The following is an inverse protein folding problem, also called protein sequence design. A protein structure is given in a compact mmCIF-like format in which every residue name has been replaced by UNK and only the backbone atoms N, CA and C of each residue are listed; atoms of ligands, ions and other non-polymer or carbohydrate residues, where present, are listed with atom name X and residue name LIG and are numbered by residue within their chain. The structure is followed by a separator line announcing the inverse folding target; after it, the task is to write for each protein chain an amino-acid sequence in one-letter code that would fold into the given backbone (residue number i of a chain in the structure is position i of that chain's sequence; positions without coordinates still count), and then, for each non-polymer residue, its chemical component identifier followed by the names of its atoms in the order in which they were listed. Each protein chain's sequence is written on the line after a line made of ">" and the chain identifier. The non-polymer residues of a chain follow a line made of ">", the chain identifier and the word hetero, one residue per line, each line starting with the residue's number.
data_IF_895942931113
#
_entry.id   IF_895942931113
#
_cell.length_a   1.000
_cell.length_b   1.000
_cell.length_c   1.000
_cell.angle_alpha   90.00
_cell.angle_beta   90.00
_cell.angle_gamma   90.00
#
_symmetry.space_group_name_H-M   'P 1'
#
loop_
_entity.id
_entity.type
_entity.pdbx_description
1 polymer ?
#
# COMPACT_ATOMS: atom_id res chain seq x y z
N UNK A 1 24.62 2.72 -5.50
CA UNK A 1 24.67 2.23 -7.37
C UNK A 1 23.25 1.95 -6.87
N UNK A 2 21.65 2.19 -7.19
CA UNK A 2 20.33 1.41 -7.12
C UNK A 2 20.23 0.45 -8.25
N UNK A 3 20.37 -0.94 -7.99
CA UNK A 3 20.10 -1.85 -8.81
C UNK A 3 18.53 -1.60 -9.45
N UNK A 4 18.42 -1.68 -10.59
CA UNK A 4 17.18 -1.92 -11.35
C UNK A 4 16.31 -3.21 -10.42
N UNK A 5 15.26 -2.81 -9.86
CA UNK A 5 14.67 -4.42 -9.61
C UNK A 5 13.84 -4.63 -10.61
N UNK A 6 13.59 -5.64 -11.02
CA UNK A 6 13.20 -6.43 -12.29
C UNK A 6 12.07 -6.78 -12.35
N UNK A 7 10.98 -6.23 -12.38
CA UNK A 7 9.79 -6.38 -12.47
C UNK A 7 9.41 -7.00 -13.85
N UNK A 8 8.97 -8.76 -13.84
CA UNK A 8 8.17 -9.43 -14.69
C UNK A 8 6.82 -9.89 -14.76
N UNK A 9 6.38 -8.72 -15.69
CA UNK A 9 4.92 -9.14 -16.20
C UNK A 9 4.30 -10.15 -16.67
N UNK A 10 3.26 -11.20 -16.17
CA UNK A 10 2.26 -11.32 -16.71
C UNK A 10 1.22 -10.10 -17.07
N UNK A 11 0.43 -10.03 -18.08
CA UNK A 11 -0.49 -8.91 -18.45
C UNK A 11 -1.62 -8.53 -16.96
N UNK A 12 -1.43 -7.60 -16.49
CA UNK A 12 -2.27 -7.50 -15.21
C UNK A 12 -2.84 -6.14 -15.37
N UNK A 13 -3.85 -5.82 -14.96
CA UNK A 13 -4.18 -4.12 -15.15
C UNK A 13 -3.54 -3.24 -13.84
N UNK A 14 -3.05 -3.86 -13.01
CA UNK A 14 -1.64 -3.03 -12.21
C UNK A 14 -0.70 -2.69 -12.02
N UNK A 15 0.20 -1.75 -12.38
CA UNK A 15 1.09 -1.30 -12.26
C UNK A 15 1.71 -1.11 -10.91
N UNK A 16 2.86 -2.51 -10.79
CA UNK A 16 3.72 -2.36 -9.41
C UNK A 16 4.83 -1.44 -9.27
N UNK A 17 5.01 -0.69 -8.13
CA UNK A 17 5.82 0.39 -7.95
C UNK A 17 6.66 0.25 -6.71
N UNK A 18 7.62 -1.19 -6.16
CA UNK A 18 8.34 -1.48 -5.35
C UNK A 18 9.39 0.03 -4.82
N UNK A 19 8.98 0.63 -3.81
CA UNK A 19 10.10 1.29 -3.23
C UNK A 19 10.35 1.16 -1.72
N UNK A 20 11.88 1.09 -1.16
CA UNK A 20 12.84 1.09 -0.35
C UNK A 20 12.19 2.86 0.23
N UNK A 21 11.54 2.17 1.53
CA UNK A 21 11.23 3.81 2.03
C UNK A 21 12.34 4.66 2.64
N UNK A 22 12.63 5.67 2.02
CA UNK A 22 13.76 6.29 2.49
C UNK A 22 13.18 7.90 2.35
N UNK A 23 12.76 8.18 3.63
CA UNK A 23 12.45 9.77 3.72
C UNK A 23 11.00 9.45 4.67
N UNK A 24 10.52 10.78 4.28
CA UNK A 24 9.13 10.93 4.44
C UNK A 24 7.58 10.97 3.70
N UNK A 25 8.21 10.62 2.01
CA UNK A 25 7.46 10.88 1.25
C UNK A 25 5.99 10.20 1.26
N UNK A 26 6.03 8.85 2.05
CA UNK A 26 4.87 7.92 2.63
C UNK A 26 4.13 8.70 3.67
N UNK A 27 4.87 9.38 4.52
CA UNK A 27 4.19 9.95 5.60
C UNK A 27 3.19 11.01 4.71
N UNK A 28 4.06 11.69 4.25
CA UNK A 28 3.03 12.99 3.76
C UNK A 28 2.28 12.69 2.91
N UNK A 29 2.09 11.39 2.17
CA UNK A 29 1.20 10.85 1.51
C UNK A 29 -0.03 10.30 2.39
N UNK A 30 0.37 9.73 3.41
CA UNK A 30 -0.78 9.58 4.66
C UNK A 30 -1.26 10.66 5.26
N UNK A 31 -0.59 11.24 5.66
CA UNK A 31 -0.97 12.67 6.09
C UNK A 31 -2.01 13.79 5.37
N UNK A 32 -1.53 13.46 3.87
CA UNK A 32 -3.05 14.53 2.71
C UNK A 32 -3.81 13.88 2.56
N UNK A 33 -4.28 12.25 3.11
CA UNK A 33 -5.10 11.21 2.31
C UNK A 33 -6.00 11.48 3.55
N UNK A 34 -5.40 11.69 4.46
CA UNK A 34 -6.11 11.47 5.89
C UNK A 34 -6.80 12.80 6.02
N UNK A 35 -6.48 14.11 6.07
CA UNK A 35 -6.55 15.40 5.75
C UNK A 35 -7.72 15.81 4.93
N UNK A 36 -7.80 15.13 3.72
CA UNK A 36 -8.68 15.04 3.11
C UNK A 36 -9.95 14.96 3.32
N UNK A 37 -9.66 13.18 4.01
CA UNK A 37 -11.05 12.30 4.19
C UNK A 37 -11.09 12.94 5.41
N UNK A 38 -10.96 13.73 6.19
CA UNK A 38 -11.38 14.22 8.01
C UNK A 38 -12.42 15.49 7.29
N UNK A 39 -11.40 16.06 6.27
CA UNK A 39 -12.07 17.71 5.47
C UNK A 39 -13.77 17.11 5.16
N UNK A 40 -13.87 16.09 4.42
CA UNK A 40 -15.06 15.59 4.05
C UNK A 40 -15.79 15.25 4.75
N UNK A 41 -15.23 14.27 5.80
CA UNK A 41 -16.43 13.91 7.22
C UNK A 41 -16.86 15.24 7.84
N UNK A 42 -16.48 16.25 8.22
CA UNK A 42 -16.58 17.71 8.62
C UNK A 42 -17.80 18.10 7.57
N UNK A 43 -17.56 18.25 6.15
CA UNK A 43 -18.46 18.61 5.40
C UNK A 43 -19.76 18.05 5.80
N UNK A 44 -19.64 16.16 5.39
CA UNK A 44 -20.94 15.42 6.29
C UNK A 44 -21.41 15.85 7.50
N UNK A 45 -20.64 16.70 8.12
CA UNK A 45 -21.93 16.57 9.56
C UNK A 45 -22.10 18.65 9.65
N UNK A 46 -22.49 18.84 8.40
CA UNK A 46 -22.55 19.77 8.37
C UNK A 46 -21.73 21.47 8.72
N UNK A 47 -20.39 21.02 9.04
CA UNK A 47 -19.38 21.86 9.10
C UNK A 47 -19.39 22.14 10.79
N UNK A 48 -19.73 21.41 11.55
CA UNK A 48 -20.40 21.81 12.93
C UNK A 48 -18.32 22.16 13.69
N UNK A 49 -18.14 23.37 14.31
CA UNK A 49 -16.73 22.91 15.07
C UNK A 49 -16.77 21.65 16.46
N UNK A 50 -15.67 21.44 16.53
CA UNK A 50 -15.61 21.20 17.61
C UNK A 50 -15.07 19.38 17.41
N UNK A 51 -15.96 18.78 16.47
CA UNK A 51 -15.28 17.20 16.37
C UNK A 51 -14.35 16.97 15.33
N UNK A 52 -13.49 18.24 15.43
CA UNK A 52 -11.80 17.84 14.41
C UNK A 52 -10.88 16.50 14.88
N UNK A 53 -11.05 16.13 15.88
CA UNK A 53 -9.84 15.22 16.65
C UNK A 53 -11.24 13.74 16.14
N UNK A 54 -12.42 13.85 16.71
CA UNK A 54 -12.80 12.71 15.81
C UNK A 54 -12.83 12.71 14.20
N UNK A 55 -13.20 13.19 13.29
CA UNK A 55 -12.95 13.49 11.94
C UNK A 55 -11.49 13.06 11.69
N UNK A 56 -10.92 13.93 12.36
CA UNK A 56 -9.20 13.03 11.98
C UNK A 56 -8.97 11.47 12.24
N UNK A 57 -9.54 10.79 13.96
CA UNK A 57 -8.93 9.60 13.79
C UNK A 57 -9.97 8.93 12.79
N UNK A 58 -11.02 9.03 12.86
CA UNK A 58 -11.96 8.19 11.95
C UNK A 58 -11.46 8.09 10.83
N UNK A 59 -11.16 9.40 10.01
CA UNK A 59 -10.34 9.14 8.77
C UNK A 59 -9.11 8.24 8.46
N UNK A 60 -8.34 8.64 9.84
CA UNK A 60 -7.21 7.74 9.77
C UNK A 60 -7.53 6.05 9.60
N UNK A 61 -8.73 6.14 10.24
CA UNK A 61 -8.60 4.83 10.46
C UNK A 61 -9.76 3.72 9.10
N UNK A 62 -10.29 5.01 8.43
CA UNK A 62 -10.92 4.36 7.22
C UNK A 62 -9.79 4.54 6.20
N UNK A 63 -8.58 5.52 5.78
CA UNK A 63 -7.54 5.24 5.18
C UNK A 63 -6.44 4.24 5.24
N UNK A 64 -6.39 4.17 6.65
CA UNK A 64 -5.20 3.19 6.76
C UNK A 64 -5.98 2.15 7.72
N UNK A 65 -5.36 1.18 7.28
CA UNK A 65 -5.59 -0.27 7.94
C UNK A 65 -4.74 -1.10 7.80
N UNK A 66 -5.06 -2.37 8.47
CA UNK A 66 -4.44 -3.39 8.67
C UNK A 66 -4.39 -3.92 7.01
N UNK A 67 -3.19 -4.78 7.02
CA UNK A 67 -3.33 -5.47 5.48
C UNK A 67 -3.85 -6.90 5.99
N UNK A 68 -5.01 -7.19 5.20
CA UNK A 68 -5.62 -9.17 5.12
C UNK A 68 -4.69 -9.65 4.46
N UNK A 69 -3.61 -10.73 4.79
CA UNK A 69 -2.48 -11.24 4.23
C UNK A 69 -2.16 -12.24 4.49
N UNK A 70 -2.27 -13.36 3.95
CA UNK A 70 -1.18 -14.61 4.10
C UNK A 70 0.17 -14.66 4.37
N UNK A 71 0.99 -14.79 5.21
CA UNK A 71 2.63 -14.34 5.81
C UNK A 71 2.80 -15.91 6.11
N UNK A 72 4.18 -16.55 5.19
CA UNK A 72 5.05 -17.55 5.56
C UNK A 72 6.39 -17.35 5.32
N UNK A 73 6.98 -17.37 6.91
CA UNK A 73 8.25 -16.79 7.51
C UNK A 73 8.88 -18.15 7.10
N UNK A 74 9.80 -18.19 5.79
CA UNK A 74 10.84 -19.06 5.66
C UNK A 74 12.26 -19.26 6.14
N UNK A 75 13.04 -19.99 6.00
CA UNK A 75 14.63 -19.70 6.73
C UNK A 75 15.12 -18.17 6.32
N UNK A 76 15.35 -17.60 5.10
CA UNK A 76 15.66 -17.05 4.62
C UNK A 76 14.88 -15.79 3.70
N UNK A 77 13.76 -15.80 3.97
CA UNK A 77 12.74 -14.90 3.09
C UNK A 77 11.05 -14.94 4.04
N UNK A 78 10.68 -13.62 4.04
CA UNK A 78 9.26 -13.60 3.72
C UNK A 78 8.13 -13.55 2.90
N UNK A 79 7.22 -14.33 2.97
CA UNK A 79 6.12 -14.35 1.68
C UNK A 79 5.26 -13.77 2.00
N UNK A 80 4.38 -13.10 1.48
CA UNK A 80 3.53 -12.57 1.80
C UNK A 80 2.32 -12.40 0.78
N UNK A 81 1.13 -12.91 0.77
CA UNK A 81 0.19 -13.01 -0.14
C UNK A 81 -0.89 -12.29 0.22
N UNK A 82 -1.54 -11.20 -0.89
CA UNK A 82 -2.51 -10.10 -0.65
C UNK A 82 -3.57 -10.17 -1.56
N UNK A 83 -5.04 -9.78 -1.33
CA UNK A 83 -5.93 -9.71 -2.20
C UNK A 83 -5.81 -8.32 -3.09
N UNK A 84 -5.54 -7.99 -4.08
CA UNK A 84 -5.28 -6.90 -4.77
C UNK A 84 -6.66 -6.31 -5.38
N UNK A 85 -7.86 -7.13 -5.16
CA UNK A 85 -9.32 -6.37 -5.99
C UNK A 85 -9.18 -5.43 -4.73
N UNK A 86 -9.21 -5.09 -3.68
CA UNK A 86 -9.19 -4.08 -3.15
C UNK A 86 -8.34 -2.43 -3.49
N UNK A 87 -7.96 -2.40 -4.49
CA UNK A 87 -7.67 -1.49 -5.01
C UNK A 87 -8.34 -1.03 -6.83
N UNK A 88 -8.24 -0.06 -7.23
CA UNK A 88 -8.77 0.21 -8.59
C UNK A 88 -7.59 -0.36 -9.59
N UNK A 89 -7.90 -0.04 -10.86
CA UNK A 89 -6.78 -0.57 -11.59
C UNK A 89 -6.01 0.63 -12.27
N UNK A 90 -5.40 1.42 -11.15
CA UNK A 90 -4.45 2.16 -11.04
C UNK A 90 -2.98 1.46 -10.32
N UNK A 91 -1.69 2.21 -10.49
CA UNK A 91 -0.89 1.51 -9.83
C UNK A 91 -0.64 1.31 -8.08
N UNK A 92 -0.14 -0.14 -8.24
CA UNK A 92 0.05 -0.26 -6.73
C UNK A 92 1.35 0.31 -6.39
N UNK A 93 1.31 0.66 -5.27
CA UNK A 93 3.26 1.21 -4.53
C UNK A 93 2.89 0.52 -3.54
N UNK A 94 4.55 -0.31 -3.08
CA UNK A 94 5.10 -1.30 -1.83
C UNK A 94 5.49 -0.78 -1.64
N UNK A 95 5.84 -0.27 -0.23
CA UNK A 95 6.86 0.49 0.54
C UNK A 95 7.19 -0.22 1.53
N UNK A 96 8.76 -0.49 1.66
CA UNK A 96 9.14 -1.54 2.55
C UNK A 96 10.04 -0.85 3.15
N UNK A 97 10.07 -0.97 4.48
CA UNK A 97 10.55 -0.98 5.74
C UNK A 97 11.30 -1.90 6.59
N UNK A 98 12.68 -2.15 7.27
CA UNK A 98 12.69 -3.33 7.93
C UNK A 98 11.92 -4.35 8.71
N UNK A 99 10.98 -3.04 9.21
CA UNK A 99 9.83 -3.88 10.14
C UNK A 99 8.42 -3.86 9.18
N UNK A 100 8.01 -2.93 8.83
CA UNK A 100 6.79 -3.08 7.91
C UNK A 100 6.98 -2.85 6.53
N UNK A 101 5.89 -3.56 5.86
CA UNK A 101 5.57 -3.35 4.74
C UNK A 101 4.30 -2.66 4.97
N UNK A 102 3.82 -1.55 3.81
CA UNK A 102 2.56 -0.74 3.39
C UNK A 102 2.69 -0.70 1.81
N UNK A 103 1.26 -1.72 1.48
CA UNK A 103 0.61 -1.41 -0.08
C UNK A 103 -0.48 0.20 0.30
N UNK A 104 0.24 0.85 -1.13
CA UNK A 104 -0.81 1.85 -1.17
C UNK A 104 -1.25 1.80 -2.91
N UNK A 105 -2.89 2.29 -3.34
CA UNK A 105 -3.11 2.40 -4.18
C UNK A 105 -4.30 3.15 -4.07
N UNK A 106 -5.21 3.67 -4.77
CA UNK A 106 -6.79 3.85 -5.06
C UNK A 106 -7.72 2.68 -4.90
N UNK A 107 -8.89 3.45 -4.15
CA UNK A 107 -9.50 2.66 -3.41
C UNK A 107 -10.81 2.68 -4.86
N UNK A 108 -10.85 0.70 -5.02
CA UNK A 108 -12.01 0.57 -5.76
C UNK A 108 -13.01 0.62 -5.39
N UNK A 109 -13.64 0.87 -4.16
CA UNK A 109 -15.21 0.85 -3.51
C UNK A 109 -15.27 2.18 -3.41
N UNK A 110 -14.68 3.66 -3.76
CA UNK A 110 -15.10 4.82 -3.99
C UNK A 110 -16.53 5.08 -4.26
N UNK A 111 -17.51 5.79 -3.61
CA UNK A 111 -18.58 6.07 -3.98
C UNK A 111 -18.41 7.33 -4.09
N UNK A 112 -18.69 7.73 -5.54
CA UNK A 112 -18.35 9.05 -5.62
C UNK A 112 -19.32 9.67 -4.99
N UNK A 113 -18.99 11.30 -4.35
CA UNK A 113 -19.85 11.92 -3.70
C UNK A 113 -20.54 12.81 -4.23
N UNK A 114 -21.33 13.20 -4.27
CA UNK A 114 -22.50 13.79 -4.96
C UNK A 114 -21.55 15.29 -4.75
N UNK A 115 -21.36 16.25 -5.87
CA UNK A 115 -20.80 17.21 -5.85
C UNK A 115 -21.87 18.55 -6.19
N UNK A 116 -21.40 19.52 -5.20
CA UNK A 116 -22.62 20.56 -5.40
C UNK A 116 -23.12 20.83 -6.72
N UNK A 117 -24.85 21.70 -7.35
CA UNK A 117 -24.64 21.44 -8.65
C UNK A 117 -23.95 22.76 -9.23
N UNK A 118 -23.01 22.62 -10.21
CA UNK A 118 -22.22 23.58 -10.84
C UNK A 118 -20.79 23.22 -11.38
N UNK A 119 -19.83 22.67 -10.38
CA UNK A 119 -19.18 22.34 -10.33
C UNK A 119 -18.41 21.23 -11.43
N UNK A 120 -17.44 20.91 -11.81
CA UNK A 120 -16.92 19.86 -12.42
C UNK A 120 -16.83 19.04 -11.87
N UNK A 121 -17.29 17.47 -11.88
CA UNK A 121 -17.20 16.22 -11.81
C UNK A 121 -15.48 16.30 -11.46
N UNK A 122 -14.39 16.11 -10.89
CA UNK A 122 -13.64 15.85 -10.60
C UNK A 122 -13.18 14.30 -10.44
N UNK A 123 -12.98 13.28 -10.85
CA UNK A 123 -12.65 12.23 -11.18
C UNK A 123 -11.70 12.12 -9.55
N UNK A 124 -12.13 11.85 -8.84
CA UNK A 124 -11.43 11.57 -7.04
C UNK A 124 -11.03 10.83 -6.77
N UNK A 125 -9.52 10.07 -6.82
CA UNK A 125 -9.11 9.13 -6.38
C UNK A 125 -8.69 9.10 -5.11
N UNK A 126 -9.31 8.29 -3.95
CA UNK A 126 -8.77 8.26 -2.68
C UNK A 126 -7.72 7.11 -2.75
N UNK A 127 -6.53 7.84 -2.01
CA UNK A 127 -6.02 6.77 -1.39
C UNK A 127 -6.27 5.50 -0.26
N UNK A 128 -5.69 4.64 -0.03
CA UNK A 128 -5.84 3.71 0.64
C UNK A 128 -4.51 3.01 1.08
N UNK A 129 -4.01 2.60 1.97
CA UNK A 129 -2.92 2.45 3.02
C UNK A 129 -3.15 0.99 3.75
N UNK A 130 -2.69 0.08 3.28
CA UNK A 130 -2.92 -1.42 3.55
C UNK A 130 -1.59 -1.36 4.67
N UNK A 131 -1.14 -1.52 5.54
CA UNK A 131 -0.14 -2.05 6.45
C UNK A 131 0.23 -3.23 7.10
N UNK A 132 1.35 -4.01 6.96
CA UNK A 132 1.86 -5.54 7.85
C UNK A 132 2.87 -5.21 8.00
N UNK A 133 2.70 -5.17 10.01
CA UNK A 133 4.56 -4.73 10.82
C UNK A 133 4.95 -7.00 10.76
N UNK A 134 6.01 -6.53 10.88
CA UNK A 134 6.83 -7.70 11.02
C UNK A 134 7.39 -8.30 11.64
N UNK A 135 7.20 -9.35 12.58
CA UNK A 135 8.05 -9.66 13.93
C UNK A 135 9.48 -9.84 13.54
N UNK A 136 10.15 -9.79 12.21
CA UNK A 136 11.56 -10.23 12.02
C UNK A 136 12.38 -8.84 11.01
N UNK A 137 13.39 -8.98 11.34
CA UNK A 137 13.80 -7.76 9.91
C UNK A 137 13.84 -8.15 8.76
N UNK A 138 13.30 -7.61 7.89
CA UNK A 138 13.29 -7.80 6.00
C UNK A 138 14.45 -7.04 5.61
N UNK A 139 14.93 -6.91 4.10
CA UNK A 139 15.90 -5.95 3.51
C UNK A 139 14.96 -5.58 2.64
N UNK A 140 14.69 -4.00 2.87
CA UNK A 140 13.98 -3.48 1.69
C UNK A 140 14.63 -3.70 0.60
N UNK A 141 15.48 -3.72 0.07
CA UNK A 141 16.50 -3.57 -1.22
C UNK A 141 16.39 -5.02 -1.75
N UNK A 142 15.99 -5.80 -1.15
CA UNK A 142 15.99 -7.23 -2.14
C UNK A 142 14.24 -7.64 -1.65
N UNK A 143 13.59 -7.28 -2.60
CA UNK A 143 12.22 -7.03 -2.76
C UNK A 143 11.89 -7.72 -4.13
N UNK A 144 10.80 -8.83 -4.60
CA UNK A 144 9.94 -8.65 -5.96
C UNK A 144 8.68 -9.11 -5.38
N UNK A 145 7.53 -8.73 -6.20
CA UNK A 145 6.47 -8.75 -6.11
C UNK A 145 5.76 -9.34 -7.45
N UNK A 146 4.97 -10.24 -7.65
CA UNK A 146 4.37 -10.19 -8.70
C UNK A 146 2.68 -11.03 -8.50
N UNK A 147 1.69 -10.73 -9.53
CA UNK A 147 0.93 -11.29 -10.03
C UNK A 147 0.63 -12.63 -9.72
N UNK A 148 -0.56 -12.90 -9.09
CA UNK A 148 -1.41 -14.61 -10.11
C UNK A 148 -2.84 -14.41 -9.97
N UNK A 149 -3.09 -14.04 -10.99
CA UNK A 149 -4.37 -13.49 -10.79
C UNK A 149 -4.90 -12.39 -9.60
N UNK A 150 -5.51 -12.04 -9.14
CA UNK A 150 -5.83 -11.04 -7.59
C UNK A 150 -5.33 -11.12 -6.78
N UNK A 151 -4.09 -12.12 -6.87
CA UNK A 151 -3.34 -12.24 -5.28
C UNK A 151 -2.05 -11.24 -5.91
N UNK A 152 -1.42 -10.71 -4.83
CA UNK A 152 -0.16 -10.26 -5.04
C UNK A 152 0.76 -11.21 -4.37
N UNK A 153 1.30 -11.71 -4.71
CA UNK A 153 2.62 -12.08 -4.04
C UNK A 153 3.81 -11.59 -3.60
N UNK A 154 4.18 -11.60 -2.69
CA UNK A 154 5.37 -10.16 -1.96
C UNK A 154 6.58 -11.50 -1.65
N UNK A 155 7.46 -11.36 -2.11
CA UNK A 155 8.73 -12.04 -1.17
C UNK A 155 9.62 -10.65 -0.70
N UNK A 156 10.23 -10.74 0.63
CA UNK A 156 11.33 -10.23 1.03
C UNK A 156 12.39 -10.83 1.49
N UNK A 157 13.54 -10.80 0.91
CA UNK A 157 14.35 -11.19 1.86
C UNK A 157 14.60 -10.77 3.10
N UNK A 158 14.84 -11.70 4.36
CA UNK A 158 15.55 -11.50 5.74
C UNK A 158 16.46 -10.54 5.91
N UNK A 159 16.64 -9.47 6.51
CA UNK A 159 17.78 -9.44 6.67
C UNK A 159 18.97 -9.46 7.34
N UNK A 160 20.22 -9.97 6.75
CA UNK A 160 21.49 -10.24 7.89
C UNK A 160 21.18 -11.79 7.58
N UNK A 161 20.75 -12.33 6.68
CA UNK A 161 20.65 -13.59 5.66
C UNK A 161 21.10 -13.95 4.71
N UNK A 162 22.54 -14.15 4.28
CA UNK A 162 22.81 -14.35 2.53
C UNK A 162 21.67 -15.21 2.25
N UNK A 163 21.52 -15.75 1.23
CA UNK A 163 20.55 -15.82 0.28
C UNK A 163 21.40 -16.94 -0.43
N UNK A 164 21.59 -18.53 -0.60
CA UNK A 164 22.62 -18.86 -0.90
C UNK A 164 22.12 -18.82 -2.82
N UNK A 165 22.57 -18.23 -3.52
CA UNK A 165 22.97 -17.87 -5.06
C UNK A 165 21.64 -18.61 -5.78
N UNK A 166 21.86 -20.61 -5.51
CA UNK A 166 21.63 -21.37 -5.92
C UNK A 166 19.45 -21.48 -5.45
N UNK A 167 18.97 -20.55 -4.26
CA UNK A 167 17.98 -20.59 -4.18
C UNK A 167 17.12 -19.88 -5.23
N UNK A 168 17.60 -19.15 -5.94
CA UNK A 168 17.44 -17.52 -7.11
C UNK A 168 16.90 -18.18 -8.39
N UNK A 169 17.57 -19.69 -8.34
CA UNK A 169 16.91 -20.21 -9.63
C UNK A 169 15.72 -20.76 -9.55
N UNK A 170 15.17 -21.33 -8.78
CA UNK A 170 14.12 -22.27 -8.70
C UNK A 170 13.07 -21.68 -8.23
N UNK A 171 12.95 -20.33 -9.12
CA UNK A 171 11.55 -19.36 -9.01
C UNK A 171 11.17 -19.89 -10.59
N UNK A 172 11.36 -20.27 -11.40
CA UNK A 172 10.89 -20.26 -12.86
C UNK A 172 9.98 -20.94 -12.92
#
# INVERSE_FOLDING_TARGET
>A
MNKPITIRHAPHPHELKIRAVLGNDLNNKIHDAVAWHAYRLYEQHGCEPGHDVEHWQRAYTDVVRPLDCGVIVQNHRVCLTADASLFDDGPIEIHVEPRRLTLCGFDRNLRPIPEPPGEPVRPRRDWIFRVHDFDVDVDPTEVTARFNGPVLNIYLAKAGVRVPEAAMAAGR
#
